data_IF_691662214838
#
_entry.id   IF_691662214838
#
_cell.length_a   1.000
_cell.length_b   1.000
_cell.length_c   1.000
_cell.angle_alpha   90.00
_cell.angle_beta   90.00
_cell.angle_gamma   90.00
#
_symmetry.space_group_name_H-M   'P 1'
#
loop_
_entity.id
_entity.type
_entity.pdbx_description
1 polymer ?
#
# COMPACT_ATOMS: atom_id res chain seq x y z
N UNK A 1 9.15 -4.03 -12.80
CA UNK A 1 7.36 -3.75 -13.37
C UNK A 1 6.81 -4.94 -13.05
N UNK A 2 5.89 -4.79 -12.38
CA UNK A 2 5.34 -6.42 -11.93
C UNK A 2 3.77 -6.18 -11.05
N UNK A 3 3.61 -5.25 -10.34
CA UNK A 3 2.41 -4.88 -9.65
C UNK A 3 1.10 -4.80 -10.34
N UNK A 4 1.42 -4.20 -11.69
CA UNK A 4 0.31 -3.51 -12.72
C UNK A 4 -0.82 -4.32 -13.65
N UNK A 5 -0.23 -5.81 -13.07
CA UNK A 5 -0.91 -6.95 -14.68
C UNK A 5 -1.63 -7.54 -13.56
N UNK A 6 -2.44 -7.04 -12.31
CA UNK A 6 -3.03 -8.31 -11.67
C UNK A 6 -4.22 -8.07 -12.10
N UNK A 7 -4.93 -9.14 -12.40
CA UNK A 7 -6.69 -9.39 -12.75
C UNK A 7 -7.20 -9.10 -11.43
N UNK A 8 -8.43 -8.24 -11.87
CA UNK A 8 -9.58 -7.78 -11.24
C UNK A 8 -10.16 -8.41 -10.22
N UNK A 9 -9.92 -10.44 -10.15
CA UNK A 9 -10.03 -10.91 -9.42
C UNK A 9 -9.13 -11.27 -8.02
N UNK A 10 -7.90 -10.81 -7.84
CA UNK A 10 -7.04 -11.07 -7.55
C UNK A 10 -6.78 -10.73 -5.73
N UNK A 11 -7.06 -11.37 -5.16
CA UNK A 11 -7.36 -11.26 -3.82
C UNK A 11 -6.26 -10.75 -2.73
N UNK A 12 -5.58 -10.86 -3.78
CA UNK A 12 -4.00 -10.07 -3.40
C UNK A 12 -4.21 -8.35 -2.73
N UNK A 13 -3.57 -8.10 -1.55
CA UNK A 13 -3.44 -6.83 -0.95
C UNK A 13 -2.84 -5.93 -1.45
N UNK A 14 -2.87 -5.59 -3.05
CA UNK A 14 -1.62 -5.06 -3.75
C UNK A 14 -1.39 -3.18 -3.41
N UNK A 15 -2.70 -3.38 -2.89
CA UNK A 15 -2.87 -1.59 -2.43
C UNK A 15 -2.06 -1.31 -1.07
N UNK A 16 -1.60 -2.50 -0.38
CA UNK A 16 -0.43 -2.39 0.67
C UNK A 16 0.74 -2.48 -0.05
N UNK A 17 1.22 -2.42 -0.75
CA UNK A 17 2.67 -2.31 -1.72
C UNK A 17 2.59 -0.72 -1.57
N UNK A 18 3.91 -0.69 -1.06
CA UNK A 18 4.32 1.06 -1.05
C UNK A 18 5.55 1.35 -1.41
N UNK A 19 6.17 2.51 -2.15
CA UNK A 19 7.49 2.57 -2.19
C UNK A 19 8.38 2.77 -0.91
N UNK A 20 9.10 2.76 -0.92
CA UNK A 20 10.17 3.01 -0.06
C UNK A 20 10.22 4.23 1.24
N UNK A 21 9.95 3.93 2.06
CA UNK A 21 9.68 4.98 3.41
C UNK A 21 7.82 4.77 3.42
N UNK A 22 6.95 4.48 2.63
CA UNK A 22 5.62 4.23 2.53
C UNK A 22 4.84 5.72 1.66
N UNK A 23 5.81 5.46 0.78
CA UNK A 23 5.26 6.89 -0.11
C UNK A 23 4.39 5.70 -1.13
N UNK A 24 3.23 6.86 -1.54
CA UNK A 24 2.39 6.03 -2.82
C UNK A 24 2.64 5.91 -4.49
N UNK A 25 3.31 5.17 -5.06
CA UNK A 25 4.03 5.62 -6.19
C UNK A 25 2.87 6.03 -7.03
N UNK A 26 1.68 5.32 -6.84
CA UNK A 26 0.86 5.97 -8.09
C UNK A 26 -0.12 7.55 -7.89
N UNK A 27 0.05 8.18 -8.63
CA UNK A 27 0.14 9.83 -8.97
C UNK A 27 -1.38 9.98 -8.57
N UNK A 28 -1.56 10.87 -7.84
CA UNK A 28 -2.79 11.99 -7.11
C UNK A 28 -3.90 11.99 -8.36
N UNK A 29 -5.36 11.21 -8.21
CA UNK A 29 -5.99 11.32 -9.68
C UNK A 29 -5.96 10.29 -10.51
N UNK A 30 -5.17 9.54 -10.65
CA UNK A 30 -4.97 8.12 -11.21
C UNK A 30 -6.73 7.67 -10.57
N UNK A 31 -7.15 6.21 -11.61
CA UNK A 31 -7.94 5.08 -10.82
C UNK A 31 -7.41 4.76 -10.03
N UNK A 32 -6.10 4.21 -10.42
CA UNK A 32 -5.42 3.15 -9.43
C UNK A 32 -4.58 3.75 -8.30
N UNK A 33 -4.56 4.86 -8.17
CA UNK A 33 -4.37 5.70 -7.45
C UNK A 33 -5.15 5.72 -6.23
N UNK A 34 -6.32 6.46 -6.12
CA UNK A 34 -7.42 6.64 -5.79
C UNK A 34 -7.89 5.43 -5.23
N UNK A 35 -7.95 4.40 -5.71
CA UNK A 35 -8.50 2.69 -5.32
C UNK A 35 -7.42 2.33 -4.05
N UNK A 36 -6.13 2.72 -4.41
CA UNK A 36 -5.13 2.21 -3.29
C UNK A 36 -5.20 3.12 -2.52
N UNK A 37 -6.00 4.59 -2.41
CA UNK A 37 -5.99 5.61 -1.18
C UNK A 37 -7.36 4.83 -0.54
N UNK A 38 -7.90 4.81 -1.15
CA UNK A 38 -9.50 4.37 -0.59
C UNK A 38 -9.24 2.95 0.24
N UNK A 39 -8.70 1.88 -0.42
CA UNK A 39 -7.99 0.71 0.01
C UNK A 39 -7.82 0.81 1.19
N UNK A 40 -6.36 1.64 1.82
CA UNK A 40 -5.41 2.01 2.83
C UNK A 40 -6.62 2.55 3.43
N UNK A 41 -7.40 3.93 3.48
CA UNK A 41 -8.50 3.87 4.28
C UNK A 41 -9.22 3.39 4.95
N UNK A 42 -9.68 2.43 3.88
CA UNK A 42 -10.78 1.76 4.72
C UNK A 42 -10.09 0.43 6.02
N UNK A 43 -8.83 0.24 6.00
CA UNK A 43 -8.46 -0.60 6.40
C UNK A 43 -7.67 -0.17 7.32
N UNK A 44 -7.92 1.40 7.59
CA UNK A 44 -7.41 2.12 9.61
C UNK A 44 -5.96 2.85 8.88
N UNK A 45 -5.55 2.83 7.85
CA UNK A 45 -4.29 3.61 7.58
C UNK A 45 -4.06 5.05 7.21
N UNK A 46 -3.42 5.64 7.83
CA UNK A 46 -3.57 7.36 7.43
C UNK A 46 -2.40 7.39 6.71
N UNK A 47 -3.02 8.36 5.44
CA UNK A 47 -2.24 8.59 4.71
C UNK A 47 -2.02 10.32 4.51
N UNK A 48 -0.60 10.71 5.03
CA UNK A 48 -0.46 11.72 5.25
C UNK A 48 0.49 12.39 3.62
N UNK A 49 0.62 13.68 3.26
CA UNK A 49 1.66 14.29 1.89
C UNK A 49 1.80 12.94 0.74
N UNK A 50 0.71 11.90 0.54
CA UNK A 50 0.82 10.88 -0.16
C UNK A 50 1.81 9.93 0.54
N UNK A 51 2.29 9.51 1.73
CA UNK A 51 3.06 8.85 2.41
C UNK A 51 1.89 7.69 3.34
N UNK A 52 1.98 6.45 3.88
CA UNK A 52 1.40 5.80 5.07
C UNK A 52 2.73 6.02 6.35
N UNK A 53 2.16 5.95 7.37
CA UNK A 53 3.24 5.62 8.17
C UNK A 53 3.33 3.93 8.47
N UNK A 54 4.90 3.95 7.47
CA UNK A 54 4.96 2.85 7.82
C UNK A 54 6.22 1.74 8.84
N UNK A 55 6.14 3.04 9.90
CA UNK A 55 6.91 2.48 10.98
C UNK A 55 5.46 2.08 11.79
N UNK A 56 4.45 2.81 11.98
CA UNK A 56 3.32 2.28 12.07
C UNK A 56 2.68 0.86 12.43
N UNK A 57 2.56 1.20 10.90
CA UNK A 57 1.68 -0.06 9.90
C UNK A 57 2.77 -0.86 9.27
N UNK A 58 3.75 -0.54 9.17
CA UNK A 58 4.53 -1.31 8.28
C UNK A 58 4.67 -2.81 8.91
N UNK A 59 4.96 -4.12 8.09
CA UNK A 59 5.19 -5.69 8.29
C UNK A 59 6.45 -5.36 9.23
N UNK A 60 6.61 -5.63 11.00
CA UNK A 60 7.36 -6.06 11.22
C UNK A 60 8.18 -7.68 11.10
N UNK A 61 8.78 -7.56 10.25
CA UNK A 61 9.28 -9.36 10.43
C UNK A 61 9.70 -9.65 11.84
N UNK A 62 8.75 -10.03 12.24
CA UNK A 62 8.82 -11.23 13.63
C UNK A 62 10.19 -11.97 13.60
N UNK A 63 11.22 -11.61 13.93
CA UNK A 63 11.90 -12.43 14.38
C UNK A 63 11.96 -13.75 14.15
N UNK A 64 11.64 -14.43 13.60
CA UNK A 64 12.01 -15.95 13.66
C UNK A 64 13.11 -16.51 13.82
N UNK A 65 13.72 -15.74 14.92
CA UNK A 65 15.19 -16.90 15.45
C UNK A 65 14.50 -18.19 15.59
N UNK A 66 14.79 -19.17 15.11
CA UNK A 66 14.03 -20.96 15.26
C UNK A 66 14.88 -21.97 14.34
#
# INVERSE_FOLDING_TARGET
RTLSQLPEDTRLPWHRVLAAGGRISLPAGSPSGDEQRARLRGEGLSIVNNRVDIRRHGWRQIEHCG
#
